data_IF_408551793555
#
_entry.id   IF_408551793555
#
_cell.length_a   1.000
_cell.length_b   1.000
_cell.length_c   1.000
_cell.angle_alpha   90.00
_cell.angle_beta   90.00
_cell.angle_gamma   90.00
#
_symmetry.space_group_name_H-M   'P 1'
#
loop_
_entity.id
_entity.type
_entity.pdbx_description
1 polymer ?
#
# COMPACT_ATOMS: atom_id res chain seq x y z
N UNK A 1 -5.28 9.73 6.62
CA UNK A 1 -7.07 9.56 6.75
C UNK A 1 -6.93 10.73 6.05
N UNK A 2 -8.04 11.42 5.45
CA UNK A 2 -8.71 12.06 4.86
C UNK A 2 -9.63 12.76 6.13
N UNK A 3 -8.99 14.14 6.61
CA UNK A 3 -9.66 14.30 7.87
C UNK A 3 -8.75 14.07 9.19
N UNK A 4 -8.22 15.31 9.36
CA UNK A 4 -7.87 14.86 10.71
C UNK A 4 -7.90 16.74 11.13
N UNK A 5 -8.29 16.65 11.64
CA UNK A 5 -8.82 18.48 12.42
C UNK A 5 -8.30 18.70 13.41
N UNK A 6 -7.79 17.54 14.11
CA UNK A 6 -7.15 18.01 15.66
C UNK A 6 -5.43 17.40 15.49
N UNK A 7 -4.51 18.53 16.16
CA UNK A 7 -3.20 17.95 15.94
C UNK A 7 -3.06 16.92 16.45
N UNK A 8 -2.78 15.56 15.92
CA UNK A 8 -1.89 14.31 17.22
C UNK A 8 -0.41 15.22 17.27
N UNK A 9 -0.16 14.46 18.24
CA UNK A 9 1.39 14.52 19.06
C UNK A 9 2.08 13.43 19.11
N UNK A 10 2.80 13.02 18.07
CA UNK A 10 3.35 11.58 18.51
C UNK A 10 3.89 11.65 19.48
N UNK A 11 5.16 10.23 19.70
CA UNK A 11 6.27 10.30 20.15
C UNK A 11 7.50 11.33 19.34
N UNK A 12 9.11 11.28 20.03
CA UNK A 12 9.78 12.32 19.51
C UNK A 12 10.04 12.02 18.18
N UNK A 13 9.98 10.91 17.42
CA UNK A 13 10.37 10.20 16.49
C UNK A 13 9.42 10.36 15.44
N UNK A 14 8.11 10.74 15.56
CA UNK A 14 6.95 10.75 14.72
C UNK A 14 6.58 11.93 14.12
N UNK A 15 6.98 11.94 12.79
CA UNK A 15 6.68 13.81 12.36
C UNK A 15 5.14 13.33 11.32
N UNK A 16 4.06 14.47 12.17
CA UNK A 16 2.88 14.30 11.44
C UNK A 16 3.02 15.56 10.58
N UNK A 17 2.89 15.13 9.08
CA UNK A 17 2.75 16.48 7.71
C UNK A 17 0.49 16.59 7.79
N UNK A 18 0.57 17.28 7.50
CA UNK A 18 -0.15 17.92 6.34
C UNK A 18 -0.51 17.35 6.01
N UNK A 19 -2.09 17.44 4.94
CA UNK A 19 -2.28 16.69 3.68
C UNK A 19 -1.52 17.53 2.64
N UNK A 20 -1.18 16.95 1.93
CA UNK A 20 0.09 17.56 0.45
C UNK A 20 -0.69 17.42 -0.67
N UNK A 21 -0.25 17.99 -1.41
CA UNK A 21 0.00 17.52 -3.56
C UNK A 21 0.49 16.30 -4.02
N UNK A 22 -0.40 15.47 -4.04
CA UNK A 22 0.14 14.14 -4.39
C UNK A 22 1.89 14.34 -4.90
N UNK A 23 2.45 15.02 -5.90
CA UNK A 23 3.79 15.14 -6.53
C UNK A 23 4.77 15.06 -5.01
N UNK A 24 4.58 16.37 -4.09
CA UNK A 24 5.13 16.45 -2.63
C UNK A 24 5.47 15.13 -1.62
N UNK A 25 4.54 14.27 -2.47
CA UNK A 25 4.35 13.07 -1.01
C UNK A 25 5.84 12.37 -1.85
N UNK A 26 5.88 12.59 -3.28
CA UNK A 26 7.29 11.25 -3.87
C UNK A 26 8.30 11.38 -3.47
N UNK A 27 9.01 12.03 -2.84
CA UNK A 27 10.19 11.97 -1.75
C UNK A 27 10.25 11.42 -0.77
N UNK A 28 9.22 11.43 -0.24
CA UNK A 28 9.52 10.82 0.91
C UNK A 28 8.87 9.63 1.27
N UNK A 29 8.35 9.00 -0.22
CA UNK A 29 8.12 7.87 -0.37
C UNK A 29 9.25 6.78 -1.20
N UNK A 30 9.82 7.78 -1.89
CA UNK A 30 11.04 6.89 -2.67
C UNK A 30 12.22 6.85 -2.07
N UNK A 31 12.47 7.88 -0.80
CA UNK A 31 13.55 7.84 0.20
C UNK A 31 13.21 7.27 1.63
N UNK A 32 12.38 6.35 1.67
CA UNK A 32 12.12 5.43 2.93
C UNK A 32 12.73 4.43 2.31
N UNK A 33 12.79 4.11 4.06
CA UNK A 33 13.76 2.39 4.09
C UNK A 33 12.36 1.11 3.78
N UNK A 34 10.84 1.95 4.60
CA UNK A 34 10.23 0.92 4.15
C UNK A 34 8.57 1.90 4.12
N UNK A 35 8.02 1.23 3.99
CA UNK A 35 6.63 2.11 4.15
C UNK A 35 5.06 1.56 4.71
N UNK A 36 4.66 2.27 5.25
CA UNK A 36 3.75 2.07 6.26
C UNK A 36 1.95 1.94 6.05
N UNK A 37 1.18 0.89 5.75
CA UNK A 37 -0.27 1.20 4.92
C UNK A 37 -1.28 0.94 6.40
N UNK A 38 -1.08 1.63 7.26
CA UNK A 38 -2.32 1.18 8.60
C UNK A 38 -3.65 1.09 8.83
N UNK A 39 -3.87 0.01 7.68
CA UNK A 39 -5.51 -0.44 7.63
C UNK A 39 -6.32 -0.26 8.95
N UNK A 40 -7.49 0.21 8.99
CA UNK A 40 -8.24 -0.34 10.28
C UNK A 40 -9.09 -1.48 9.71
N UNK A 41 -9.27 -2.88 10.75
CA UNK A 41 -9.83 -3.93 10.42
C UNK A 41 -11.57 -3.48 10.35
N UNK A 42 -12.53 -3.58 9.20
CA UNK A 42 -13.56 -3.48 9.10
C UNK A 42 -14.26 -4.31 8.42
N UNK A 43 -15.63 -4.84 8.06
CA UNK A 43 -15.94 -5.20 7.06
C UNK A 43 -16.26 -5.47 5.78
N UNK A 44 -15.68 -6.31 5.05
CA UNK A 44 -15.32 -6.12 3.29
C UNK A 44 -13.96 -5.34 2.90
N UNK A 45 -13.07 -5.05 4.06
CA UNK A 45 -11.93 -4.38 4.10
C UNK A 45 -10.75 -5.43 2.80
N UNK A 46 -11.24 -6.83 2.64
CA UNK A 46 -10.38 -7.74 2.42
C UNK A 46 -10.05 -7.24 0.55
N UNK A 47 -10.70 -6.49 -0.06
CA UNK A 47 -10.44 -6.02 -1.12
C UNK A 47 -9.50 -5.41 -1.71
N UNK A 48 -8.76 -4.47 0.10
CA UNK A 48 -7.67 -3.92 0.07
C UNK A 48 -6.22 -4.72 -0.56
N UNK A 49 -6.14 -5.71 -0.19
CA UNK A 49 -5.56 -6.53 -0.83
C UNK A 49 -4.99 -6.61 -2.26
N UNK A 50 -5.86 -5.98 -3.04
CA UNK A 50 -5.72 -6.07 -4.59
C UNK A 50 -5.56 -4.57 -5.35
N UNK A 51 -6.46 -3.85 -4.16
CA UNK A 51 -7.13 -2.48 -5.08
C UNK A 51 -6.36 -1.54 -3.83
N UNK A 52 -5.82 -1.47 -3.08
CA UNK A 52 -4.89 -0.28 -2.49
C UNK A 52 -4.03 0.20 -3.73
N UNK A 53 -4.10 1.52 -3.84
CA UNK A 53 -3.30 2.16 -4.90
C UNK A 53 -2.03 2.83 -3.87
N UNK A 54 -2.41 2.80 -2.62
CA UNK A 54 -0.87 3.12 -1.89
C UNK A 54 -0.01 1.81 -1.59
N UNK A 55 -0.52 0.91 -1.82
CA UNK A 55 0.35 -0.36 -1.19
C UNK A 55 0.75 -0.49 -2.89
N UNK A 56 0.20 -0.23 -4.08
CA UNK A 56 0.89 -0.70 -5.45
C UNK A 56 1.61 0.26 -5.67
N UNK A 57 1.19 1.92 -5.29
CA UNK A 57 2.48 2.91 -5.36
C UNK A 57 3.97 2.78 -4.67
N UNK A 58 3.90 2.05 -3.08
CA UNK A 58 5.21 1.16 -2.55
C UNK A 58 5.77 0.50 -3.44
N UNK A 59 5.12 -0.57 -3.81
CA UNK A 59 5.29 -1.90 -4.40
C UNK A 59 6.30 -0.97 -5.96
N UNK A 60 5.79 -0.04 -7.11
CA UNK A 60 6.39 0.45 -7.77
C UNK A 60 7.30 1.25 -7.63
N UNK A 61 7.82 1.85 -6.86
CA UNK A 61 8.65 2.38 -6.28
C UNK A 61 9.61 1.48 -5.39
N UNK A 62 9.04 0.02 -5.35
CA UNK A 62 10.40 -0.88 -4.82
C UNK A 62 10.78 -1.02 -3.00
N UNK A 63 9.45 -0.08 -2.77
CA UNK A 63 9.44 -0.49 -1.26
C UNK A 63 9.00 -0.95 -0.43
N UNK A 64 9.30 -1.92 0.53
CA UNK A 64 8.69 -2.95 1.00
C UNK A 64 7.20 -2.04 2.02
N UNK A 65 6.35 -2.91 2.13
CA UNK A 65 4.87 -2.50 3.10
C UNK A 65 4.98 -2.93 4.06
N UNK A 66 4.46 -2.29 5.66
CA UNK A 66 4.03 -2.88 6.65
C UNK A 66 2.53 -2.62 6.53
N UNK A 67 1.78 -3.74 6.55
CA UNK A 67 0.19 -3.34 6.47
C UNK A 67 -0.51 -4.79 7.86
N UNK A 68 -1.58 -4.45 7.53
CA UNK A 68 -2.69 -5.78 8.41
C UNK A 68 -2.97 -7.24 7.40
N UNK A 69 -2.94 -7.96 7.89
CA UNK A 69 -2.45 -9.46 7.40
C UNK A 69 -3.38 -9.41 6.40
N UNK A 70 -4.64 -8.75 6.21
CA UNK A 70 -5.94 -8.64 5.65
C UNK A 70 -5.51 -8.45 4.17
N UNK A 71 -4.58 -7.18 4.07
CA UNK A 71 -4.23 -6.47 3.00
C UNK A 71 -2.83 -7.17 2.54
N UNK A 72 -2.22 -7.96 2.94
CA UNK A 72 -1.11 -8.76 2.38
C UNK A 72 -1.43 -9.66 0.95
N UNK A 73 -2.49 -10.62 0.89
CA UNK A 73 -3.12 -10.72 -0.02
C UNK A 73 -1.78 -12.09 -0.67
N UNK A 74 -1.89 -12.10 -1.95
CA UNK A 74 -0.30 -12.85 -2.46
C UNK A 74 0.97 -12.14 -2.28
N UNK A 75 1.76 -10.86 -2.35
CA UNK A 75 2.52 -9.96 -2.19
C UNK A 75 3.57 -10.75 -1.16
N UNK A 76 5.06 -10.78 -1.50
CA UNK A 76 5.77 -11.45 -0.32
C UNK A 76 6.13 -10.32 0.10
N UNK A 77 6.47 -9.50 -0.06
CA UNK A 77 6.95 -7.97 -0.04
C UNK A 77 5.99 -6.85 0.56
N UNK A 78 4.93 -7.42 1.38
CA UNK A 78 4.26 -7.12 2.23
C UNK A 78 4.18 -7.90 3.75
N UNK A 79 4.93 -7.27 4.68
CA UNK A 79 5.04 -7.51 5.55
C UNK A 79 3.76 -7.66 7.10
N UNK A 80 2.89 -8.20 6.79
CA UNK A 80 1.77 -8.69 7.52
C UNK A 80 1.83 -8.23 9.34
N UNK A 81 0.82 -8.34 9.70
CA UNK A 81 0.75 -8.16 11.11
C UNK A 81 -1.05 -8.05 11.60
N UNK A 82 -1.37 -8.52 12.36
CA UNK A 82 -2.58 -8.86 13.46
C UNK A 82 -2.90 -7.43 13.81
N UNK A 83 -4.27 -6.94 13.65
CA UNK A 83 -4.71 -6.01 14.03
C UNK A 83 -4.78 -5.49 15.60
N UNK A 84 -4.36 -4.78 16.30
CA UNK A 84 -3.84 -4.51 17.81
C UNK A 84 -3.85 -5.61 18.78
N UNK A 85 -2.57 -6.21 17.65
CA UNK A 85 -1.14 -7.18 18.53
C UNK A 85 0.01 -6.17 18.26
N UNK A 86 0.42 -5.80 19.06
CA UNK A 86 2.00 -5.06 19.13
C UNK A 86 3.04 -6.02 19.12
N UNK A 87 3.00 -7.33 19.34
CA UNK A 87 4.18 -8.10 19.30
C UNK A 87 4.42 -8.71 17.53
N UNK A 88 2.93 -8.71 16.91
CA UNK A 88 3.19 -8.72 15.60
C UNK A 88 3.42 -7.59 15.04
N UNK A 89 2.92 -6.27 15.07
CA UNK A 89 3.28 -5.40 14.37
C UNK A 89 5.20 -5.01 14.64
N UNK A 90 5.77 -5.01 15.78
CA UNK A 90 7.06 -5.03 15.83
C UNK A 90 7.69 -6.14 14.73
N UNK A 91 7.37 -7.14 15.20
CA UNK A 91 7.95 -8.34 14.07
C UNK A 91 7.86 -7.89 12.51
N UNK A 92 6.29 -7.60 12.21
CA UNK A 92 6.55 -6.77 10.78
C UNK A 92 7.29 -5.99 10.56
N UNK A 93 7.72 -5.47 11.37
CA UNK A 93 8.48 -3.76 11.10
C UNK A 93 9.45 -4.63 10.66
N UNK A 94 10.27 -5.56 11.54
CA UNK A 94 11.78 -5.73 11.99
C UNK A 94 11.75 -6.98 10.31
N UNK A 95 10.83 -7.35 10.39
CA UNK A 95 10.87 -8.38 8.88
C UNK A 95 11.21 -7.33 7.54
N UNK A 96 10.25 -6.25 7.52
CA UNK A 96 10.22 -5.25 6.18
C UNK A 96 11.79 -4.31 6.44
N UNK A 97 12.48 -4.36 7.56
CA UNK A 97 13.68 -3.94 7.75
C UNK A 97 14.45 -4.86 7.01
N UNK A 98 14.96 -5.81 7.34
CA UNK A 98 15.54 -7.02 7.27
C UNK A 98 15.94 -7.14 5.73
N UNK A 99 14.41 -6.81 4.99
CA UNK A 99 14.35 -6.96 3.59
C UNK A 99 14.16 -5.77 2.84
N UNK A 100 14.42 -4.46 3.39
CA UNK A 100 14.87 -3.24 2.54
C UNK A 100 15.52 -3.37 1.71
N UNK A 101 15.19 -2.64 0.93
CA UNK A 101 15.90 -2.19 -0.79
C UNK A 101 16.00 -3.90 -1.37
N UNK A 102 15.16 -4.85 -1.49
CA UNK A 102 14.81 -6.39 -1.92
C UNK A 102 14.06 -6.60 -2.57
N UNK A 103 13.13 -5.34 -2.75
CA UNK A 103 11.80 -5.52 -3.93
C UNK A 103 11.98 -5.40 -5.38
N UNK A 104 11.80 -6.84 -5.68
CA UNK A 104 11.90 -6.36 -7.51
C UNK A 104 11.40 -5.61 -8.10
N UNK A 105 11.68 -4.61 -9.06
CA UNK A 105 10.68 -3.66 -10.06
C UNK A 105 10.15 -4.94 -10.64
N UNK A 106 8.87 -4.43 -10.40
CA UNK A 106 7.60 -4.98 -11.41
C UNK A 106 6.69 -3.97 -12.62
N UNK A 107 6.70 -4.65 -13.21
CA UNK A 107 5.64 -3.55 -14.40
C UNK A 107 4.24 -3.35 -13.44
N UNK A 108 3.69 -2.15 -13.36
CA UNK A 108 2.39 -1.45 -13.50
C UNK A 108 1.96 -0.58 -14.72
N UNK A 109 0.84 -0.77 -14.94
CA UNK A 109 -0.06 -0.78 -16.09
C UNK A 109 0.03 1.29 -15.78
N UNK A 110 0.30 1.74 -16.92
CA UNK A 110 0.27 3.64 -17.12
C UNK A 110 -1.50 3.67 -16.79
N UNK A 111 -1.77 5.06 -16.39
CA UNK A 111 -3.44 5.23 -16.54
C UNK A 111 -3.75 5.00 -18.23
N UNK A 112 -2.98 5.31 -18.98
CA UNK A 112 -3.69 5.03 -20.16
C UNK A 112 -4.15 3.86 -20.44
N UNK A 113 -3.39 2.82 -20.27
CA UNK A 113 -3.42 1.15 -20.26
C UNK A 113 -4.76 0.44 -19.29
N UNK A 114 -4.56 1.54 -17.92
CA UNK A 114 -6.13 1.11 -17.53
C UNK A 114 -7.15 1.43 -18.01
N UNK A 115 -7.67 2.83 -18.38
CA UNK A 115 -8.29 3.39 -19.18
C UNK A 115 -8.63 2.24 -20.45
N UNK A 116 -7.85 2.02 -21.23
CA UNK A 116 -8.40 1.17 -22.14
C UNK A 116 -8.57 -0.10 -22.29
N UNK A 117 -8.34 -0.66 -20.71
CA UNK A 117 -8.84 -1.82 -20.65
C UNK A 117 -9.99 -1.71 -20.07
N UNK A 118 -10.56 -0.24 -19.12
CA UNK A 118 -11.96 -0.52 -18.45
C UNK A 118 -12.55 0.16 -19.47
N UNK A 119 -12.35 0.67 -20.79
CA UNK A 119 -13.44 0.80 -21.67
C UNK A 119 -13.50 -0.12 -23.07
N UNK A 120 -12.79 -0.73 -22.53
CA UNK A 120 -12.62 -1.99 -23.82
C UNK A 120 -12.01 -3.83 -23.24
N UNK A 121 -12.85 -3.64 -22.40
CA UNK A 121 -12.80 -4.97 -21.61
C UNK A 121 -12.25 -6.56 -22.57
N UNK A 122 -13.42 -6.58 -23.54
CA UNK A 122 -13.38 -7.91 -24.37
C UNK A 122 -11.68 -7.61 -25.30
N UNK A 123 -11.21 -7.06 -25.27
CA UNK A 123 -9.98 -6.76 -25.91
C UNK A 123 -8.75 -7.35 -24.83
N UNK A 124 -8.83 -8.08 -24.16
CA UNK A 124 -8.10 -7.86 -23.04
C UNK A 124 -8.70 -9.65 -22.12
N UNK A 125 -8.09 -10.68 -22.29
CA UNK A 125 -8.82 -11.86 -21.92
C UNK A 125 -8.33 -12.01 -19.66
N UNK A 126 -7.88 -11.20 -19.54
CA UNK A 126 -8.21 -10.99 -18.07
C UNK A 126 -9.00 -9.98 -17.72
N UNK A 127 -9.62 -9.36 -18.25
CA UNK A 127 -10.26 -8.24 -17.90
C UNK A 127 -12.15 -8.41 -18.71
N UNK A 128 -12.33 -9.49 -19.60
CA UNK A 128 -13.71 -9.71 -20.20
C UNK A 128 -14.50 -9.58 -19.02
N UNK A 129 -15.70 -9.12 -19.38
CA UNK A 129 -16.98 -9.10 -18.33
C UNK A 129 -17.75 -10.33 -18.80
N UNK A 130 -17.99 -11.31 -18.19
CA UNK A 130 -18.90 -12.51 -19.35
C UNK A 130 -20.22 -11.60 -18.36
N UNK A 131 -21.65 -11.55 -19.09
CA UNK A 131 -22.76 -11.66 -18.66
C UNK A 131 -23.24 -13.02 -18.90
N UNK A 132 -23.58 -12.75 -17.45
CA UNK A 132 -24.40 -14.07 -16.88
C UNK A 132 -25.79 -14.03 -17.33
#
# INVERSE_FOLDING_TARGET
MIGYEKSFKGPDNVFVHKEMPFRDTLPYIKHASISIAPYRLAPGVEYLAESSLKLGQYENLQILAVCPDFAVGTNPFRAGYVSNDPASMIAATEKALALAGQVPARHFSTWTEVADRVLRPENYPDARIVAD
#
